data_IF_240979331643
#
_entry.id   IF_240979331643
#
_cell.length_a   1.000
_cell.length_b   1.000
_cell.length_c   1.000
_cell.angle_alpha   90.00
_cell.angle_beta   90.00
_cell.angle_gamma   90.00
#
_symmetry.space_group_name_H-M   'P 1'
#
loop_
_entity.id
_entity.type
_entity.pdbx_description
1 polymer ?
#
# COMPACT_ATOMS: atom_id res chain seq x y z
N UNK A 1 14.32 -23.75 27.32
CA UNK A 1 13.76 -23.48 25.99
C UNK A 1 13.97 -24.18 25.16
N UNK A 2 13.46 -25.16 24.50
CA UNK A 2 14.26 -25.37 23.17
C UNK A 2 13.27 -24.56 21.68
N UNK A 3 14.21 -24.08 20.81
CA UNK A 3 14.44 -23.44 19.86
C UNK A 3 13.64 -24.34 18.83
N UNK A 4 12.28 -23.71 18.65
CA UNK A 4 11.27 -24.08 18.15
C UNK A 4 11.71 -23.54 16.75
N UNK A 5 12.53 -24.65 16.13
CA UNK A 5 13.04 -24.34 14.70
C UNK A 5 11.79 -23.14 13.59
N UNK A 6 11.61 -21.94 13.90
CA UNK A 6 10.86 -20.84 13.01
C UNK A 6 10.90 -21.69 11.62
N UNK A 7 9.55 -21.86 10.96
CA UNK A 7 9.91 -21.66 9.39
C UNK A 7 10.34 -20.38 8.69
N UNK A 8 11.45 -19.75 9.38
CA UNK A 8 12.40 -18.98 8.67
C UNK A 8 12.73 -19.16 6.75
N UNK A 9 12.50 -18.61 6.23
CA UNK A 9 12.73 -19.05 4.86
C UNK A 9 13.94 -17.96 4.77
N UNK A 10 14.86 -18.68 3.88
CA UNK A 10 16.45 -18.31 4.19
C UNK A 10 16.34 -17.47 2.95
N UNK A 11 17.10 -15.97 2.99
CA UNK A 11 16.92 -15.23 2.17
C UNK A 11 15.74 -14.13 2.37
N UNK A 12 14.91 -14.28 3.78
CA UNK A 12 13.80 -13.45 4.00
C UNK A 12 14.36 -12.04 4.40
N UNK A 13 13.86 -10.95 4.15
CA UNK A 13 14.31 -9.92 4.58
C UNK A 13 13.17 -9.19 5.36
N UNK A 14 13.58 -8.54 6.31
CA UNK A 14 12.51 -7.76 7.51
C UNK A 14 11.89 -7.16 7.43
N UNK A 15 10.43 -6.82 7.74
CA UNK A 15 9.51 -6.04 7.18
C UNK A 15 8.87 -5.00 8.52
N UNK A 16 8.64 -4.03 8.28
CA UNK A 16 8.46 -3.11 8.99
C UNK A 16 7.26 -3.20 9.82
N UNK A 17 6.25 -4.03 9.49
CA UNK A 17 5.27 -4.45 10.22
C UNK A 17 5.17 -5.66 10.76
N UNK A 18 6.25 -6.32 10.67
CA UNK A 18 6.44 -7.39 11.71
C UNK A 18 6.53 -6.75 13.26
N UNK A 19 6.52 -5.95 13.87
CA UNK A 19 5.97 -5.99 15.04
C UNK A 19 4.71 -5.30 15.53
N UNK A 20 4.05 -5.17 14.21
CA UNK A 20 2.60 -4.84 14.26
C UNK A 20 2.04 -6.33 14.13
N UNK A 21 2.40 -7.14 13.86
CA UNK A 21 2.15 -8.53 13.34
C UNK A 21 1.89 -8.97 14.83
N UNK A 22 3.27 -8.91 15.44
CA UNK A 22 3.46 -9.81 17.06
C UNK A 22 2.14 -8.81 17.94
N UNK A 23 2.14 -7.56 17.91
CA UNK A 23 1.24 -6.97 19.03
C UNK A 23 -0.50 -7.41 18.11
N UNK A 24 -0.33 -7.83 17.10
CA UNK A 24 -2.07 -8.50 17.01
C UNK A 24 -1.73 -10.07 17.07
N UNK A 25 -1.05 -10.38 17.43
CA UNK A 25 -0.75 -12.27 18.13
C UNK A 25 -1.15 -12.01 19.09
N UNK A 26 -0.24 -11.20 20.21
CA UNK A 26 -0.57 -10.88 21.60
C UNK A 26 -2.30 -10.37 21.98
N UNK A 27 -3.19 -9.99 20.93
CA UNK A 27 -4.58 -9.23 21.27
C UNK A 27 -5.32 -10.04 21.37
N UNK A 28 -4.86 -11.11 19.47
CA UNK A 28 -6.02 -12.00 19.01
C UNK A 28 -5.87 -13.19 18.52
N UNK A 29 -6.27 -14.48 18.16
CA UNK A 29 -6.33 -15.65 18.72
C UNK A 29 -6.10 -15.82 17.25
N UNK A 30 -6.48 -15.44 16.09
CA UNK A 30 -5.75 -15.32 14.53
C UNK A 30 -5.79 -13.94 14.08
N UNK A 31 -4.79 -13.65 12.79
CA UNK A 31 -4.51 -12.40 11.97
C UNK A 31 -4.13 -12.96 11.05
N UNK A 32 -5.08 -12.33 10.24
CA UNK A 32 -5.12 -12.36 8.70
C UNK A 32 -3.88 -11.28 8.05
N UNK A 33 -3.42 -11.52 7.55
CA UNK A 33 -2.24 -10.89 6.45
C UNK A 33 -3.16 -10.90 5.51
N UNK A 34 -3.28 -9.76 4.16
CA UNK A 34 -3.47 -9.48 3.25
C UNK A 34 -2.60 -8.97 2.43
N UNK A 35 -2.96 -8.43 1.18
CA UNK A 35 -1.82 -7.94 -0.08
C UNK A 35 -2.00 -8.40 -0.71
N UNK A 36 -1.44 -7.68 -1.99
CA UNK A 36 -0.88 -8.41 -3.20
C UNK A 36 -0.12 -9.50 -3.21
N UNK A 37 -0.27 -10.15 -4.33
CA UNK A 37 0.33 -11.24 -5.15
C UNK A 37 1.94 -10.69 -4.61
N UNK A 38 2.73 -12.09 -4.43
CA UNK A 38 3.98 -11.55 -4.05
C UNK A 38 4.94 -10.51 -3.03
N UNK A 39 4.03 -9.84 -2.53
CA UNK A 39 4.32 -8.71 -1.54
C UNK A 39 5.25 -9.74 0.01
N UNK A 40 5.25 -10.49 -0.02
CA UNK A 40 6.04 -11.13 0.97
C UNK A 40 5.00 -11.91 2.04
N UNK A 41 4.12 -12.12 1.95
CA UNK A 41 3.00 -12.46 3.46
C UNK A 41 3.36 -13.40 3.70
N UNK A 42 3.18 -15.02 2.98
CA UNK A 42 3.45 -16.30 3.40
C UNK A 42 5.25 -16.22 4.00
N UNK A 43 5.99 -15.69 3.63
CA UNK A 43 7.58 -15.44 4.14
C UNK A 43 7.32 -14.46 5.57
N UNK A 44 6.69 -13.62 5.09
CA UNK A 44 6.03 -12.53 6.94
C UNK A 44 5.61 -13.75 7.73
N UNK A 45 4.23 -14.29 7.19
CA UNK A 45 3.84 -15.12 8.34
C UNK A 45 4.55 -15.97 8.63
N UNK A 46 5.29 -17.17 8.04
CA UNK A 46 6.41 -17.75 8.67
C UNK A 46 7.74 -17.60 9.33
N UNK A 47 7.89 -16.44 9.48
CA UNK A 47 8.70 -16.16 10.57
C UNK A 47 8.04 -16.33 12.03
N UNK A 48 7.13 -16.47 11.63
CA UNK A 48 6.20 -16.34 13.37
C UNK A 48 5.50 -17.61 13.75
N UNK A 49 5.56 -19.00 12.69
CA UNK A 49 4.62 -19.82 12.49
C UNK A 49 5.87 -21.44 13.32
N UNK A 50 4.96 -22.20 13.50
CA UNK A 50 6.20 -23.46 14.19
C UNK A 50 5.07 -24.27 13.11
N UNK A 51 4.29 -24.14 12.52
CA UNK A 51 3.45 -25.04 11.27
C UNK A 51 2.59 -24.46 10.69
N UNK A 52 2.20 -25.40 9.48
CA UNK A 52 1.72 -24.61 7.67
C UNK A 52 0.82 -25.77 7.51
N UNK A 53 -0.02 -25.54 7.16
CA UNK A 53 -0.52 -25.89 6.09
C UNK A 53 -1.36 -25.11 4.64
N UNK A 54 -0.58 -25.59 3.37
CA UNK A 54 -1.29 -24.84 2.53
C UNK A 54 -2.14 -25.14 1.39
N UNK A 55 -3.05 -24.43 1.26
CA UNK A 55 -4.32 -24.70 0.70
C UNK A 55 -3.78 -24.37 -1.08
N UNK A 56 -2.71 -23.77 -1.48
CA UNK A 56 -2.30 -24.15 -2.90
C UNK A 56 -1.99 -25.60 -3.23
N UNK A 57 -2.03 -26.41 -2.33
CA UNK A 57 -1.85 -27.84 -2.33
C UNK A 57 -2.70 -28.61 -2.62
N UNK A 58 -3.02 -29.36 -3.50
CA UNK A 58 -4.60 -30.32 -3.89
C UNK A 58 -4.93 -30.93 -2.85
N UNK A 59 -3.89 -31.79 -2.38
CA UNK A 59 -4.18 -32.51 -1.09
C UNK A 59 -5.14 -32.00 0.47
N UNK A 60 -4.47 -31.18 0.64
CA UNK A 60 -4.03 -29.89 1.80
C UNK A 60 -5.59 -29.08 1.90
N UNK A 61 -5.74 -29.05 0.22
CA UNK A 61 -7.14 -28.34 0.02
C UNK A 61 -8.31 -29.39 -0.59
N UNK A 62 -8.30 -30.00 -0.53
CA UNK A 62 -9.18 -31.50 -0.82
C UNK A 62 -9.67 -31.72 0.48
N UNK A 63 -9.09 -32.18 1.14
CA UNK A 63 -9.37 -32.23 3.07
C UNK A 63 -9.83 -31.33 3.64
N UNK A 64 -9.31 -29.81 3.04
CA UNK A 64 -9.78 -28.94 3.95
C UNK A 64 -11.41 -28.59 3.69
N UNK A 65 -11.80 -28.66 2.05
CA UNK A 65 -13.30 -28.41 1.65
C UNK A 65 -13.80 -29.65 2.42
N UNK A 66 -13.11 -30.80 2.38
CA UNK A 66 -13.99 -32.35 3.26
C UNK A 66 -14.38 -31.57 4.46
N UNK A 67 -13.94 -30.81 5.18
CA UNK A 67 -14.07 -30.14 6.46
C UNK A 67 -12.84 -29.20 6.94
N UNK A 68 -13.37 -28.13 6.67
CA UNK A 68 -12.46 -26.60 7.14
C UNK A 68 -11.30 -26.43 8.04
N UNK A 69 -11.91 -27.49 9.22
CA UNK A 69 -11.05 -27.68 10.53
C UNK A 69 -9.53 -28.26 10.18
N UNK A 70 -10.06 -29.13 9.84
CA UNK A 70 -8.42 -30.05 9.07
C UNK A 70 -7.17 -29.39 9.04
N UNK A 71 -7.55 -28.06 8.04
CA UNK A 71 -6.80 -26.95 7.58
C UNK A 71 -6.05 -26.37 9.02
N UNK A 72 -6.64 -26.30 10.38
CA UNK A 72 -6.11 -25.66 11.14
C UNK A 72 -5.48 -26.42 12.62
N UNK A 73 -5.29 -27.93 11.86
CA UNK A 73 -4.57 -28.40 12.84
C UNK A 73 -2.87 -28.45 12.64
N UNK A 74 -2.33 -27.84 13.48
CA UNK A 74 -0.63 -27.99 13.91
C UNK A 74 -0.30 -27.20 15.51
N UNK A 75 0.55 -27.15 15.57
CA UNK A 75 1.70 -26.85 16.37
C UNK A 75 1.29 -25.23 15.98
N UNK A 76 1.11 -24.57 17.32
CA UNK A 76 0.26 -23.28 17.73
C UNK A 76 2.24 -22.22 17.39
N UNK A 77 2.02 -21.17 16.92
CA UNK A 77 1.26 -20.32 15.70
C UNK A 77 0.94 -21.10 14.63
N UNK A 78 -0.03 -21.41 14.01
CA UNK A 78 -0.30 -22.24 12.92
C UNK A 78 -0.70 -21.70 11.89
N UNK A 79 -0.09 -21.24 10.64
CA UNK A 79 -0.49 -20.84 9.08
C UNK A 79 -1.35 -21.56 8.26
N UNK A 80 -2.11 -21.01 8.10
CA UNK A 80 -2.82 -21.44 6.64
C UNK A 80 -2.97 -20.30 5.41
N UNK A 81 -2.04 -21.15 4.65
CA UNK A 81 -1.82 -19.77 3.25
C UNK A 81 -2.66 -20.28 2.79
N UNK A 82 -3.08 -19.10 1.83
CA UNK A 82 -4.13 -18.77 0.72
C UNK A 82 -5.47 -19.45 0.98
N UNK A 83 -5.71 -18.76 2.00
CA UNK A 83 -7.43 -19.05 2.94
C UNK A 83 -8.09 -19.02 1.81
N UNK A 84 -8.74 -18.20 1.11
CA UNK A 84 -9.42 -17.64 0.08
C UNK A 84 -9.58 -18.93 -0.73
N UNK A 85 -8.84 -20.18 -0.84
CA UNK A 85 -9.11 -21.42 -1.84
C UNK A 85 -10.00 -22.04 -1.34
N UNK A 86 -10.22 -21.90 0.00
CA UNK A 86 -11.53 -22.87 0.96
C UNK A 86 -11.79 -21.69 2.05
N UNK A 87 -12.88 -20.74 1.31
CA UNK A 87 -13.43 -19.57 1.98
C UNK A 87 -14.07 -20.07 3.54
N UNK A 88 -14.90 -21.06 3.91
CA UNK A 88 -15.52 -21.86 4.68
C UNK A 88 -14.05 -21.64 5.91
N UNK A 89 -13.07 -21.95 5.68
CA UNK A 89 -12.03 -21.80 6.41
C UNK A 89 -12.20 -20.78 7.69
N UNK A 90 -12.35 -19.50 6.75
CA UNK A 90 -12.36 -18.67 7.57
C UNK A 90 -13.31 -18.31 9.04
N UNK A 91 -14.88 -19.46 8.93
CA UNK A 91 -15.76 -19.43 10.17
C UNK A 91 -15.61 -20.56 10.96
N UNK A 92 -14.19 -21.61 10.32
CA UNK A 92 -13.66 -22.68 11.28
C UNK A 92 -12.43 -21.92 11.88
N UNK A 93 -11.69 -21.03 11.47
CA UNK A 93 -11.17 -20.75 12.35
C UNK A 93 -11.46 -19.63 13.39
N UNK A 94 -12.49 -18.85 13.11
CA UNK A 94 -13.47 -18.34 14.24
C UNK A 94 -14.06 -19.04 15.18
N UNK A 95 -14.55 -20.20 14.71
CA UNK A 95 -14.84 -21.51 15.90
C UNK A 95 -13.94 -21.61 16.51
N UNK A 96 -12.55 -22.32 16.05
CA UNK A 96 -11.43 -23.07 16.68
C UNK A 96 -10.66 -21.84 18.07
N UNK A 97 -11.45 -20.02 17.28
CA UNK A 97 -10.93 -19.34 18.50
C UNK A 97 -11.58 -19.47 19.35
N UNK A 98 -12.70 -19.77 19.33
CA UNK A 98 -14.17 -19.56 20.52
C UNK A 98 -14.16 -20.63 21.24
N UNK A 99 -13.79 -22.03 20.30
CA UNK A 99 -13.59 -23.31 21.28
C UNK A 99 -12.00 -23.19 21.94
N UNK A 100 -10.77 -22.72 21.67
CA UNK A 100 -10.21 -22.68 22.47
C UNK A 100 -10.14 -21.89 23.75
N UNK A 101 -11.12 -21.40 24.05
CA UNK A 101 -11.05 -20.18 25.30
C UNK A 101 -10.38 -18.88 24.65
N UNK A 102 -10.62 -18.47 23.38
CA UNK A 102 -10.20 -17.10 22.80
C UNK A 102 -8.17 -17.33 23.00
N UNK A 103 -7.69 -18.29 22.92
CA UNK A 103 -6.35 -18.31 23.61
C UNK A 103 -5.58 -18.23 21.94
N UNK A 104 -4.69 -16.92 22.43
CA UNK A 104 -4.15 -15.94 21.67
C UNK A 104 -2.91 -16.32 21.16
N UNK A 105 -2.53 -15.83 19.66
CA UNK A 105 -1.46 -16.27 18.67
C UNK A 105 -1.48 -17.95 18.39
N UNK A 106 -2.92 -18.12 17.86
CA UNK A 106 -3.00 -19.33 17.58
C UNK A 106 -3.01 -19.82 16.11
N UNK A 107 -3.03 -18.68 15.18
CA UNK A 107 -3.80 -19.34 14.25
C UNK A 107 -3.07 -17.54 13.49
N UNK A 108 -2.29 -17.70 11.86
CA UNK A 108 -2.40 -16.87 10.84
C UNK A 108 -2.85 -17.22 9.57
N UNK A 109 -3.57 -16.67 8.95
CA UNK A 109 -4.25 -16.48 7.57
C UNK A 109 -3.29 -15.63 7.08
N UNK A 110 -2.83 -16.17 5.44
CA UNK A 110 -2.34 -15.34 4.38
C UNK A 110 -3.80 -15.50 3.39
N UNK A 111 -4.01 -14.22 2.70
CA UNK A 111 -4.28 -14.20 1.64
C UNK A 111 -4.16 -13.24 0.25
N UNK A 112 -4.12 -13.22 -0.78
CA UNK A 112 -3.79 -12.33 -1.68
C UNK A 112 -4.93 -11.75 -2.26
N UNK A 113 -6.44 -11.92 -2.58
CA UNK A 113 -7.43 -11.83 -2.75
C UNK A 113 -8.06 -11.39 -2.04
N UNK A 114 -9.25 -10.27 -2.32
CA UNK A 114 -10.02 -10.47 -1.17
C UNK A 114 -11.76 -11.59 -2.29
N UNK A 115 -12.24 -12.27 -1.57
CA UNK A 115 -13.02 -12.99 -1.79
C UNK A 115 -14.15 -12.65 -3.06
N UNK A 116 -14.16 -13.67 -4.26
CA UNK A 116 -15.42 -13.41 -5.41
C UNK A 116 -16.38 -12.84 -4.51
N UNK A 117 -17.07 -12.48 -5.43
CA UNK A 117 -18.74 -12.12 -5.15
C UNK A 117 -19.00 -13.64 -5.53
N UNK A 118 -19.05 -14.55 -5.68
CA UNK A 118 -19.54 -16.29 -5.55
C UNK A 118 -19.38 -16.89 -4.25
N UNK A 119 -18.20 -16.16 -3.84
CA UNK A 119 -17.58 -17.03 -2.57
C UNK A 119 -17.87 -15.97 -1.10
N UNK A 120 -18.02 -14.80 -1.12
CA UNK A 120 -18.64 -14.11 -0.03
C UNK A 120 -19.73 -14.71 0.52
N UNK A 121 -21.06 -15.19 -0.09
CA UNK A 121 -21.80 -15.53 0.37
C UNK A 121 -21.28 -17.05 1.87
N UNK A 122 -20.27 -17.64 1.56
CA UNK A 122 -19.37 -18.93 2.29
C UNK A 122 -19.02 -18.29 3.27
N UNK A 123 -18.82 -16.91 3.51
CA UNK A 123 -17.78 -16.34 4.85
C UNK A 123 -19.33 -15.40 5.81
N UNK A 124 -19.67 -16.39 6.22
CA UNK A 124 -20.86 -16.13 7.35
C UNK A 124 -21.00 -14.90 8.64
N UNK A 125 -19.86 -15.15 8.97
CA UNK A 125 -19.12 -13.97 10.34
C UNK A 125 -18.56 -12.94 10.26
N UNK A 126 -17.89 -12.10 10.23
CA UNK A 126 -17.37 -10.59 10.30
C UNK A 126 -15.72 -11.35 10.94
N UNK A 127 -16.01 -11.98 11.63
CA UNK A 127 -14.45 -12.44 12.85
C UNK A 127 -14.15 -11.26 13.50
N UNK A 128 -15.14 -10.34 13.75
CA UNK A 128 -14.97 -9.38 14.85
C UNK A 128 -14.62 -9.98 15.92
N UNK A 129 -12.82 -9.38 16.62
CA UNK A 129 -12.74 -9.80 18.17
C UNK A 129 -12.01 -11.08 18.28
N UNK A 130 -11.70 -11.90 17.24
CA UNK A 130 -10.96 -13.41 16.89
C UNK A 130 -10.19 -12.85 15.77
N UNK A 131 -10.64 -12.44 14.89
CA UNK A 131 -9.79 -11.95 13.63
C UNK A 131 -9.20 -10.86 13.56
N UNK A 132 -7.80 -10.44 13.56
CA UNK A 132 -7.46 -9.17 13.41
C UNK A 132 -7.31 -9.17 11.79
N UNK A 133 -6.57 -8.15 11.16
CA UNK A 133 -6.37 -7.72 10.03
C UNK A 133 -5.13 -6.80 9.95
N UNK A 134 -4.28 -7.70 8.86
CA UNK A 134 -3.22 -6.94 8.56
C UNK A 134 -2.70 -6.44 6.91
N UNK A 135 -3.21 -5.68 6.50
CA UNK A 135 -2.66 -5.60 5.30
C UNK A 135 -1.11 -5.32 5.08
N UNK A 136 -0.96 -6.03 4.21
CA UNK A 136 0.71 -5.63 3.93
C UNK A 136 0.93 -5.27 2.60
N UNK A 137 1.98 -4.39 1.76
CA UNK A 137 2.04 -3.83 0.56
C UNK A 137 3.76 -4.64 -0.12
N UNK A 138 3.84 -4.00 -1.19
CA UNK A 138 5.21 -4.17 -1.48
C UNK A 138 6.31 -3.33 -0.68
N UNK A 139 7.54 -3.96 -0.68
CA UNK A 139 8.34 -3.55 0.24
C UNK A 139 8.45 -1.30 0.31
N UNK A 140 8.21 -0.84 1.04
CA UNK A 140 9.25 0.56 0.94
C UNK A 140 10.72 0.67 1.01
N UNK A 141 11.32 2.07 0.41
CA UNK A 141 12.80 1.56 0.28
C UNK A 141 13.60 1.54 1.16
N UNK A 142 12.96 1.62 2.33
CA UNK A 142 14.00 1.87 3.75
C UNK A 142 14.32 0.12 3.99
N UNK A 143 13.18 -1.13 3.44
CA UNK A 143 12.72 -2.33 3.92
C UNK A 143 13.46 -3.00 2.63
N UNK A 144 13.71 -1.98 1.32
CA UNK A 144 14.47 -2.81 -0.12
C UNK A 144 16.18 -2.69 0.53
N UNK A 145 16.11 -1.86 1.05
CA UNK A 145 17.62 -1.43 1.37
C UNK A 145 18.31 -0.21 0.08
N UNK A 146 17.60 0.63 -0.05
CA UNK A 146 17.56 1.91 -1.02
C UNK A 146 17.44 2.92 -0.31
N UNK A 147 16.80 2.90 0.75
CA UNK A 147 16.77 3.69 1.81
C UNK A 147 17.56 3.93 3.10
N UNK A 148 18.08 5.10 3.62
CA UNK A 148 19.07 5.05 5.00
C UNK A 148 18.26 5.91 5.67
N UNK A 149 17.27 5.48 6.26
CA UNK A 149 16.17 6.75 7.49
C UNK A 149 16.84 7.39 8.23
N UNK A 150 17.18 8.90 8.41
CA UNK A 150 17.38 9.23 9.10
C UNK A 150 16.37 10.49 10.05
N UNK A 151 15.44 10.04 9.18
CA UNK A 151 14.16 10.73 9.71
C UNK A 151 12.77 9.55 9.53
N UNK A 152 11.93 9.71 10.59
CA UNK A 152 10.86 8.75 10.80
C UNK A 152 9.84 9.31 10.69
N UNK A 153 8.69 8.93 10.30
CA UNK A 153 7.54 9.18 10.04
C UNK A 153 6.88 9.42 11.59
N UNK A 154 6.96 8.69 12.47
CA UNK A 154 6.24 8.65 13.41
C UNK A 154 6.84 9.54 14.27
N UNK A 155 8.63 9.77 14.32
CA UNK A 155 8.84 11.20 15.04
C UNK A 155 8.47 12.33 14.51
N UNK A 156 8.53 12.54 13.35
CA UNK A 156 7.63 13.84 12.43
C UNK A 156 6.02 13.88 13.39
N UNK A 157 5.09 13.18 12.70
CA UNK A 157 4.20 12.80 13.79
C UNK A 157 4.05 13.38 15.64
N UNK A 158 4.90 13.17 15.99
CA UNK A 158 5.14 13.67 17.38
C UNK A 158 5.84 14.91 17.56
N UNK A 159 6.52 16.10 16.42
CA UNK A 159 7.00 16.83 16.15
C UNK A 159 8.25 16.87 16.49
N UNK A 160 8.87 15.39 16.29
CA UNK A 160 10.40 15.53 16.50
C UNK A 160 10.87 16.05 15.12
N UNK A 161 12.10 16.00 15.08
CA UNK A 161 13.21 16.43 14.43
C UNK A 161 13.51 15.37 13.39
N UNK A 162 13.99 15.38 12.58
CA UNK A 162 14.88 14.55 11.16
C UNK A 162 16.27 15.20 11.60
N UNK A 163 17.23 14.28 11.87
CA UNK A 163 18.49 14.29 11.92
C UNK A 163 19.29 14.66 10.33
N UNK A 164 20.01 16.53 10.60
CA UNK A 164 20.44 16.59 9.37
C UNK A 164 21.67 15.65 8.50
N UNK A 165 21.54 15.03 7.69
CA UNK A 165 21.57 13.61 6.58
C UNK A 165 21.81 14.20 5.14
N UNK A 166 23.68 13.95 4.79
CA UNK A 166 23.63 14.05 3.40
C UNK A 166 23.15 12.70 2.70
N UNK A 167 22.36 12.97 1.20
CA UNK A 167 21.92 11.96 0.28
C UNK A 167 22.62 12.14 -0.52
N UNK A 168 22.85 10.45 -1.53
CA UNK A 168 23.87 10.95 -3.07
C UNK A 168 22.31 10.48 -3.65
N UNK A 169 21.35 10.29 -3.43
CA UNK A 169 20.21 9.95 -4.61
C UNK A 169 20.03 10.86 -5.65
N UNK A 170 20.09 9.96 -6.94
CA UNK A 170 20.29 10.70 -7.87
C UNK A 170 18.53 10.16 -8.78
N UNK A 171 18.39 11.29 -9.92
CA UNK A 171 17.20 11.13 -10.83
C UNK A 171 17.53 9.46 -11.48
N UNK A 172 18.53 8.77 -11.85
CA UNK A 172 18.63 7.13 -12.19
C UNK A 172 18.18 6.56 -10.91
N UNK A 173 18.84 6.60 -9.75
CA UNK A 173 17.80 5.84 -8.45
C UNK A 173 16.40 5.51 -8.21
N UNK A 174 16.06 7.25 -8.84
CA UNK A 174 14.33 7.42 -8.73
C UNK A 174 14.02 6.42 -9.79
N UNK A 175 14.54 6.35 -10.87
CA UNK A 175 13.81 5.56 -12.50
C UNK A 175 13.73 4.67 -12.23
N UNK A 176 14.94 4.12 -11.62
CA UNK A 176 14.71 2.81 -11.13
C UNK A 176 14.11 2.03 -9.92
N UNK A 177 14.17 2.69 -9.15
CA UNK A 177 13.39 2.56 -8.25
C UNK A 177 11.68 2.28 -8.57
N UNK A 178 11.45 3.44 -9.08
CA UNK A 178 9.94 2.95 -9.77
C UNK A 178 10.00 1.88 -11.10
N UNK A 179 10.55 1.66 -11.70
CA UNK A 179 10.97 0.65 -12.36
C UNK A 179 10.93 -0.87 -11.85
N UNK A 180 11.95 -1.00 -10.81
CA UNK A 180 12.25 -2.10 -10.43
C UNK A 180 10.84 -2.62 -9.29
N UNK A 181 10.07 -1.48 -8.56
CA UNK A 181 9.44 -2.09 -7.32
C UNK A 181 9.81 -2.43 -6.33
N UNK A 182 8.75 -2.15 -5.70
CA UNK A 182 9.39 -2.96 -3.84
C UNK A 182 8.95 -4.32 -3.80
N UNK A 183 8.62 -5.10 -4.81
CA UNK A 183 9.07 -6.23 -4.91
C UNK A 183 10.00 -7.81 -4.50
N UNK A 184 9.71 -8.42 -2.92
CA UNK A 184 11.24 -9.17 -2.83
C UNK A 184 11.89 -9.80 -3.48
N UNK A 185 11.07 -10.19 -4.55
CA UNK A 185 11.91 -11.48 -5.74
C UNK A 185 12.53 -10.44 -6.61
N UNK A 186 12.10 -9.30 -6.61
CA UNK A 186 12.95 -8.06 -8.08
C UNK A 186 14.12 -7.15 -7.37
N UNK A 187 14.85 -7.62 -6.18
CA UNK A 187 15.39 -6.54 -5.66
C UNK A 187 17.46 -6.84 -5.75
N UNK A 188 17.31 -8.04 -5.75
CA UNK A 188 18.61 -8.79 -5.98
C UNK A 188 18.88 -9.38 -7.81
N UNK A 189 17.13 -8.61 -8.63
CA UNK A 189 17.67 -9.28 -10.27
C UNK A 189 18.45 -7.58 -10.61
N UNK A 190 18.56 -7.90 -12.45
CA UNK A 190 18.92 -6.60 -13.10
C UNK A 190 17.37 -5.86 -13.14
N UNK A 191 17.87 -4.96 -13.48
CA UNK A 191 16.65 -3.85 -14.12
C UNK A 191 15.64 -4.30 -15.32
N UNK A 192 16.16 -5.22 -16.06
CA UNK A 192 15.58 -5.83 -16.96
C UNK A 192 14.69 -7.18 -16.62
N UNK A 193 15.27 -7.64 -16.02
CA UNK A 193 14.48 -8.90 -15.06
C UNK A 193 13.80 -8.66 -14.38
N UNK A 194 13.66 -7.12 -13.39
CA UNK A 194 12.48 -6.84 -12.77
C UNK A 194 11.82 -6.12 -13.24
N UNK A 195 11.99 -6.00 -14.64
CA UNK A 195 10.38 -5.32 -15.61
C UNK A 195 9.44 -6.56 -16.15
N UNK A 196 10.47 -7.19 -16.59
CA UNK A 196 9.95 -8.57 -16.95
C UNK A 196 9.09 -9.54 -15.65
N UNK A 197 9.33 -9.46 -14.60
CA UNK A 197 9.04 -9.90 -13.72
C UNK A 197 7.77 -8.73 -13.03
N UNK A 198 7.36 -8.27 -13.50
CA UNK A 198 6.59 -6.76 -13.32
C UNK A 198 5.20 -7.32 -14.43
N UNK A 199 5.68 -7.50 -15.72
CA UNK A 199 4.88 -7.86 -16.87
C UNK A 199 4.31 -8.79 -16.94
N UNK A 200 4.81 -10.09 -16.36
CA UNK A 200 4.73 -11.53 -16.26
C UNK A 200 3.75 -11.91 -15.06
N UNK A 201 3.79 -10.76 -13.79
CA UNK A 201 2.56 -10.21 -13.06
C UNK A 201 1.26 -10.05 -13.36
N UNK A 202 1.82 -8.80 -14.15
CA UNK A 202 0.25 -8.19 -15.28
C UNK A 202 -0.33 -9.34 -15.81
N UNK A 203 0.64 -10.07 -16.64
CA UNK A 203 -0.27 -11.29 -17.16
C UNK A 203 -0.85 -12.20 -16.44
N UNK A 204 -0.25 -12.75 -15.71
CA UNK A 204 -0.94 -13.46 -14.62
C UNK A 204 -2.25 -13.62 -14.04
N UNK A 205 -2.10 -12.01 -13.32
CA UNK A 205 -3.45 -11.61 -12.77
C UNK A 205 -4.46 -11.59 -13.92
N UNK A 206 -4.43 -10.98 -15.25
CA UNK A 206 -5.51 -10.79 -16.15
C UNK A 206 -6.08 -12.57 -16.73
N UNK A 207 -4.60 -13.28 -16.57
CA UNK A 207 -5.30 -14.43 -17.51
C UNK A 207 -6.08 -15.69 -16.31
N UNK A 208 -5.89 -15.40 -15.25
CA UNK A 208 -6.55 -15.65 -13.89
C UNK A 208 -7.08 -15.40 -13.45
N UNK A 209 -7.02 -14.18 -12.27
CA UNK A 209 -7.56 -13.77 -11.27
C UNK A 209 -9.06 -12.46 -12.06
N UNK A 210 -9.38 -11.97 -13.44
CA UNK A 210 -9.85 -11.37 -13.98
C UNK A 210 -10.81 -12.35 -14.85
N UNK A 211 -9.90 -13.44 -15.74
CA UNK A 211 -11.03 -14.45 -16.28
C UNK A 211 -12.07 -15.12 -15.42
N UNK A 212 -11.04 -16.01 -14.51
CA UNK A 212 -11.80 -16.30 -13.38
C UNK A 212 -13.37 -15.52 -12.63
N UNK A 213 -12.99 -14.36 -12.44
CA UNK A 213 -14.50 -13.23 -12.11
C UNK A 213 -15.27 -13.23 -13.87
N UNK A 214 -14.83 -13.86 -14.05
CA UNK A 214 -15.72 -13.65 -15.80
C UNK A 214 -15.25 -12.47 -16.59
N UNK A 215 -14.82 -11.65 -15.98
CA UNK A 215 -14.42 -10.32 -16.89
C UNK A 215 -13.35 -11.04 -18.19
N UNK A 216 -13.59 -9.20 -18.98
CA UNK A 216 -12.53 -9.85 -20.42
C UNK A 216 -11.10 -9.11 -20.09
N UNK A 217 -9.63 -9.85 -19.85
CA UNK A 217 -8.57 -9.61 -19.53
C UNK A 217 -7.87 -8.27 -20.45
N UNK A 218 -8.82 -8.03 -21.69
CA UNK A 218 -8.85 -7.06 -23.04
C UNK A 218 -8.82 -5.94 -22.40
N UNK A 219 -10.14 -5.64 -21.71
CA UNK A 219 -10.74 -4.94 -20.87
C UNK A 219 -10.35 -3.92 -20.02
N UNK A 220 -9.69 -5.02 -19.30
CA UNK A 220 -8.81 -5.01 -17.50
C UNK A 220 -7.27 -3.94 -18.45
N UNK A 221 -6.97 -5.18 -19.39
CA UNK A 221 -5.42 -4.52 -19.54
C UNK A 221 -5.86 -2.84 -20.36
N UNK A 222 -6.83 -2.50 -20.78
CA UNK A 222 -7.24 -0.92 -21.28
C UNK A 222 -7.53 -0.10 -19.97
N UNK A 223 -8.27 -0.50 -19.35
CA UNK A 223 -8.46 -0.09 -18.06
C UNK A 223 -7.10 0.29 -16.85
N UNK A 224 -5.83 -0.69 -17.05
CA UNK A 224 -5.20 -0.62 -16.24
C UNK A 224 -3.89 0.28 -16.66
N UNK A 225 -3.94 0.16 -17.62
CA UNK A 225 -3.16 1.33 -18.74
C UNK A 225 -3.96 2.47 -18.81
N UNK A 226 -5.05 2.50 -18.70
CA UNK A 226 -5.22 4.10 -17.97
C UNK A 226 -5.24 4.72 -17.14
N UNK A 227 -5.20 3.92 -16.15
CA UNK A 227 -4.69 4.12 -14.82
C UNK A 227 -3.02 4.75 -14.51
N UNK A 228 -2.75 4.38 -15.72
CA UNK A 228 -0.67 4.34 -15.54
C UNK A 228 -0.87 5.79 -16.48
N UNK A 229 -1.57 5.56 -17.02
CA UNK A 229 -1.58 7.08 -17.46
C UNK A 229 -2.07 8.20 -16.56
N UNK A 230 -3.17 8.23 -15.92
CA UNK A 230 -3.36 8.92 -14.66
C UNK A 230 -3.12 8.46 -13.57
N UNK A 231 -1.65 8.25 -13.36
CA UNK A 231 -1.04 7.81 -12.02
C UNK A 231 -1.22 8.93 -11.32
N UNK A 232 -1.28 9.29 -9.98
CA UNK A 232 -1.35 9.93 -9.26
C UNK A 232 -2.49 11.39 -9.34
N UNK A 233 -3.48 10.99 -10.64
CA UNK A 233 -4.35 11.76 -10.78
C UNK A 233 -5.90 11.75 -10.12
N UNK A 234 -6.43 13.15 -9.91
CA UNK A 234 -8.23 12.45 -9.88
C UNK A 234 -8.81 12.54 -10.98
N UNK A 235 -8.88 11.35 -11.90
CA UNK A 235 -10.00 11.88 -13.25
C UNK A 235 -11.31 11.17 -12.69
N UNK A 236 -12.08 11.17 -13.91
CA UNK A 236 -13.62 10.89 -14.00
C UNK A 236 -13.52 8.97 -14.62
N UNK A 237 -14.35 8.18 -14.21
CA UNK A 237 -14.40 7.11 -15.05
C UNK A 237 -14.84 7.21 -16.75
N UNK A 238 -15.40 8.45 -16.78
CA UNK A 238 -15.27 8.89 -18.57
C UNK A 238 -14.12 9.29 -18.98
N UNK A 239 -13.11 9.77 -18.51
CA UNK A 239 -11.42 9.72 -18.81
C UNK A 239 -10.60 8.17 -18.81
N UNK A 240 -11.79 7.60 -17.71
CA UNK A 240 -10.82 6.02 -17.90
C UNK A 240 -11.25 5.49 -19.09
N UNK A 241 -12.46 5.54 -19.43
CA UNK A 241 -13.19 4.58 -20.42
C UNK A 241 -12.60 5.32 -21.57
N UNK A 242 -12.31 6.36 -22.06
CA UNK A 242 -11.97 6.80 -23.14
C UNK A 242 -10.54 6.44 -23.18
N UNK A 243 -9.56 6.30 -22.14
CA UNK A 243 -8.04 6.37 -22.32
C UNK A 243 -8.36 4.83 -23.07
N UNK A 244 -8.89 3.94 -22.28
CA UNK A 244 -9.36 2.51 -22.23
C UNK A 244 -9.49 2.29 -23.49
N UNK A 245 -10.18 2.62 -24.14
CA UNK A 245 -10.86 2.56 -25.50
C UNK A 245 -10.02 2.88 -26.68
N UNK A 246 -8.98 3.57 -26.68
CA UNK A 246 -8.28 3.38 -27.67
C UNK A 246 -8.66 3.95 -29.26
N UNK A 247 -10.14 4.69 -29.16
CA UNK A 247 -10.46 5.53 -29.92
C UNK A 247 -11.72 4.64 -30.55
N UNK A 248 -12.26 3.30 -30.11
CA UNK A 248 -13.50 2.95 -30.26
C UNK A 248 -14.52 3.58 -29.31
N UNK A 249 -15.94 3.15 -28.91
CA UNK A 249 -16.46 3.19 -28.17
C UNK A 249 -16.35 2.46 -26.56
N UNK A 250 -15.78 3.63 -25.38
CA UNK A 250 -15.47 3.16 -24.33
C UNK A 250 -16.47 2.53 -23.30
N UNK A 251 -16.36 1.75 -22.52
CA UNK A 251 -16.86 1.19 -21.76
C UNK A 251 -17.74 2.33 -20.91
N UNK A 252 -19.21 1.58 -20.18
CA UNK A 252 -19.66 2.64 -19.46
C UNK A 252 -18.95 3.00 -17.93
N UNK A 253 -19.48 3.53 -17.42
CA UNK A 253 -18.93 4.39 -16.05
C UNK A 253 -19.69 3.38 -14.96
N UNK A 254 -20.76 2.20 -14.99
CA UNK A 254 -20.60 1.44 -14.36
C UNK A 254 -20.15 0.03 -14.48
N UNK A 255 -19.78 -0.17 -16.22
CA UNK A 255 -18.43 -1.10 -16.08
C UNK A 255 -16.98 -1.01 -15.61
N UNK A 256 -16.73 0.54 -15.55
CA UNK A 256 -15.85 1.18 -15.09
C UNK A 256 -15.40 0.73 -13.63
N UNK A 257 -16.25 1.48 -12.80
CA UNK A 257 -16.90 1.13 -11.65
C UNK A 257 -16.47 0.04 -11.19
N UNK A 258 -17.17 -1.11 -11.59
CA UNK A 258 -17.20 -2.69 -11.46
C UNK A 258 -15.46 -3.12 -11.40
N UNK A 259 -14.54 -2.74 -12.99
CA UNK A 259 -13.52 -3.31 -12.86
C UNK A 259 -12.38 -2.62 -12.08
N UNK A 260 -12.24 -1.60 -11.30
CA UNK A 260 -11.76 -0.98 -10.66
C UNK A 260 -12.03 -1.21 -9.11
N UNK A 261 -13.55 -1.76 -8.79
CA UNK A 261 -13.63 -2.89 -7.57
C UNK A 261 -12.96 -3.97 -7.50
N UNK A 262 -13.07 -4.69 -9.02
CA UNK A 262 -11.95 -5.67 -8.93
C UNK A 262 -10.46 -5.60 -8.46
N UNK A 263 -10.11 -4.80 -9.08
CA UNK A 263 -8.62 -3.85 -9.12
C UNK A 263 -8.19 -3.66 -7.41
N UNK A 264 -9.23 -3.39 -6.77
CA UNK A 264 -8.95 -2.77 -5.49
C UNK A 264 -9.44 -4.30 -4.84
N UNK A 265 -10.22 -5.26 -5.00
CA UNK A 265 -10.03 -6.54 -4.25
C UNK A 265 -8.86 -7.19 -4.58
N UNK A 266 -8.52 -7.47 -5.70
CA UNK A 266 -6.65 -8.02 -6.40
C UNK A 266 -5.63 -7.23 -5.68
N UNK A 267 -6.08 -5.71 -5.06
CA UNK A 267 -5.25 -5.18 -4.38
C UNK A 267 -4.04 -4.86 -5.32
N UNK A 268 -4.26 -4.34 -6.62
CA UNK A 268 -3.27 -3.69 -7.11
C UNK A 268 -4.27 -2.06 -7.31
N UNK A 269 -4.85 -1.85 -6.78
CA UNK A 269 -5.56 0.02 -7.20
C UNK A 269 -6.06 -0.21 -5.58
N UNK A 270 -5.12 1.24 -5.02
CA UNK A 270 -5.57 2.00 -4.43
C UNK A 270 -6.09 3.61 -4.22
N UNK A 271 -6.95 3.62 -3.52
CA UNK A 271 -7.62 4.71 -4.02
C UNK A 271 -7.63 5.96 -2.45
N UNK A 272 -6.84 6.51 -2.64
CA UNK A 272 -6.43 8.29 -1.53
C UNK A 272 -7.53 9.22 -1.83
N UNK A 273 -8.80 9.13 -0.61
CA UNK A 273 -9.64 9.90 -0.81
C UNK A 273 -8.99 11.62 -0.47
N UNK A 274 -10.10 12.34 -0.73
CA UNK A 274 -9.81 14.15 -0.33
C UNK A 274 -9.78 14.05 1.26
N UNK A 275 -8.82 14.75 2.08
CA UNK A 275 -8.79 15.02 3.51
C UNK A 275 -9.84 16.06 3.61
N UNK A 276 -10.76 15.80 4.75
CA UNK A 276 -11.63 16.17 5.49
C UNK A 276 -11.37 17.16 7.01
N UNK A 277 -10.31 18.57 7.07
CA UNK A 277 -10.21 18.93 8.15
C UNK A 277 -11.43 18.67 9.01
N UNK A 278 -10.76 18.67 10.54
CA UNK A 278 -11.35 17.91 11.49
C UNK A 278 -12.69 19.24 11.78
N UNK A 279 -12.93 20.00 11.34
CA UNK A 279 -13.79 21.08 11.84
C UNK A 279 -14.86 21.10 11.22
N UNK A 280 -15.62 21.51 11.29
CA UNK A 280 -17.40 22.08 10.88
C UNK A 280 -17.42 22.92 9.41
N UNK A 281 -16.23 22.44 8.80
CA UNK A 281 -15.88 23.79 7.41
C UNK A 281 -17.40 23.05 6.45
N UNK A 282 -18.04 24.40 6.58
CA UNK A 282 -19.03 23.95 5.03
C UNK A 282 -18.36 23.80 3.86
N UNK A 283 -17.04 23.70 3.64
CA UNK A 283 -16.65 23.43 2.40
C UNK A 283 -16.69 22.12 1.70
N UNK A 284 -17.62 21.65 1.36
CA UNK A 284 -18.34 20.04 0.51
C UNK A 284 -17.01 20.07 -0.35
N UNK A 285 -15.59 19.30 0.18
CA UNK A 285 -14.78 19.01 -0.98
C UNK A 285 -15.12 17.30 -1.17
N UNK A 286 -16.00 17.78 -2.52
CA UNK A 286 -16.50 16.52 -3.04
C UNK A 286 -15.42 16.34 -4.46
N UNK A 287 -14.50 15.98 -3.68
CA UNK A 287 -12.93 15.75 -4.67
C UNK A 287 -13.09 14.04 -4.87
N UNK A 288 -12.86 13.99 -5.89
CA UNK A 288 -12.58 12.40 -6.49
C UNK A 288 -11.34 12.22 -5.68
N UNK A 289 -11.46 10.66 -5.20
CA UNK A 289 -10.05 9.94 -4.85
C UNK A 289 -9.20 10.51 -6.29
N UNK A 290 -7.90 10.62 -6.14
CA UNK A 290 -6.66 9.93 -6.67
C UNK A 290 -6.90 8.41 -7.03
N UNK A 291 -5.64 7.82 -7.52
CA UNK A 291 -5.99 6.59 -7.85
C UNK A 291 -4.14 6.10 -7.93
N UNK A 292 -3.77 5.26 -7.43
CA UNK A 292 -2.59 4.69 -7.42
C UNK A 292 -2.59 3.14 -7.65
N UNK A 293 -1.69 2.60 -8.32
CA UNK A 293 -1.08 1.49 -8.39
C UNK A 293 -0.32 1.08 -6.89
N UNK A 294 -0.88 -0.40 -6.73
CA UNK A 294 0.04 -0.61 -5.31
C UNK A 294 1.25 -0.46 -5.10
N UNK A 295 1.86 -0.41 -6.52
CA UNK A 295 3.46 -0.02 -6.90
C UNK A 295 3.64 0.41 -8.32
N UNK A 296 4.43 1.31 -8.42
CA UNK A 296 5.15 1.99 -8.89
C UNK A 296 5.15 1.21 -10.74
N UNK A 297 5.87 0.05 -10.12
CA UNK A 297 6.17 -0.98 -10.94
C UNK A 297 5.24 -1.15 -11.91
N UNK A 298 4.47 -1.04 -11.08
CA UNK A 298 3.11 -1.58 -12.48
C UNK A 298 2.71 -0.81 -13.49
N UNK A 299 2.62 0.43 -12.98
CA UNK A 299 2.73 1.66 -13.95
C UNK A 299 3.52 2.05 -14.81
N UNK A 300 4.80 1.74 -14.45
CA UNK A 300 5.98 1.74 -15.20
C UNK A 300 6.03 0.69 -16.68
N UNK A 301 5.61 -0.46 -16.26
CA UNK A 301 5.42 -1.30 -17.08
C UNK A 301 3.98 -1.56 -18.14
N UNK A 302 2.91 -1.09 -17.40
CA UNK A 302 1.92 -0.51 -18.51
C UNK A 302 2.39 0.55 -19.42
N UNK A 303 2.78 1.40 -19.15
CA UNK A 303 3.46 2.40 -19.94
C UNK A 303 4.86 1.86 -20.93
N UNK A 304 5.15 0.85 -20.48
CA UNK A 304 6.55 0.38 -21.56
C UNK A 304 7.60 1.29 -21.22
N UNK A 305 7.53 1.85 -19.82
CA UNK A 305 8.83 3.03 -19.50
C UNK A 305 9.91 2.10 -18.81
N UNK A 306 11.14 2.30 -19.63
CA UNK A 306 12.31 2.03 -18.54
C UNK A 306 13.25 3.27 -17.79
N UNK A 307 14.13 2.88 -17.14
CA UNK A 307 15.01 4.21 -16.51
C UNK A 307 14.97 4.88 -17.39
N UNK A 308 16.04 4.58 -18.37
CA UNK A 308 16.73 5.75 -19.52
C UNK A 308 15.54 6.52 -20.25
N UNK A 309 14.07 6.05 -20.71
CA UNK A 309 13.11 6.58 -20.55
C UNK A 309 12.34 7.86 -19.37
N UNK A 310 12.59 7.21 -18.55
CA UNK A 310 11.57 7.85 -17.57
C UNK A 310 12.98 8.92 -17.29
N UNK A 311 13.78 9.33 -17.28
CA UNK A 311 14.90 10.00 -17.27
C UNK A 311 14.72 11.09 -18.38
N UNK A 312 14.31 11.09 -19.27
CA UNK A 312 13.58 11.71 -20.60
C UNK A 312 11.95 12.34 -20.40
N UNK A 313 11.27 11.61 -19.71
CA UNK A 313 10.31 11.94 -19.24
C UNK A 313 9.83 12.53 -18.14
N UNK A 314 10.42 12.95 -17.32
CA UNK A 314 10.60 14.12 -16.17
C UNK A 314 8.98 14.06 -15.77
N UNK A 315 8.09 14.21 -16.33
CA UNK A 315 6.54 14.44 -16.19
C UNK A 315 6.36 13.10 -15.52
N UNK A 316 5.88 12.14 -16.60
CA UNK A 316 6.08 10.83 -15.99
C UNK A 316 6.72 10.50 -15.11
N UNK A 317 8.10 10.36 -14.91
CA UNK A 317 8.64 10.15 -13.62
C UNK A 317 7.95 11.19 -12.30
N UNK A 318 7.77 12.56 -12.68
CA UNK A 318 7.47 12.76 -11.15
C UNK A 318 5.95 11.91 -11.12
N UNK A 319 4.99 11.85 -11.96
CA UNK A 319 3.94 10.79 -11.28
C UNK A 319 4.33 9.77 -10.76
N UNK A 320 5.19 8.86 -11.06
CA UNK A 320 5.63 7.27 -10.50
C UNK A 320 6.33 7.56 -9.30
N UNK A 321 6.92 8.95 -8.83
CA UNK A 321 7.88 9.10 -7.97
C UNK A 321 6.58 9.30 -6.72
N UNK A 322 5.76 10.09 -7.08
CA UNK A 322 4.73 10.28 -6.08
C UNK A 322 3.88 9.32 -6.19
N UNK A 323 3.57 8.14 -6.66
CA UNK A 323 2.86 6.75 -6.74
C UNK A 323 3.78 5.89 -5.92
N UNK A 324 5.62 5.87 -5.84
CA UNK A 324 6.37 5.72 -4.85
C UNK A 324 6.31 6.22 -3.39
N UNK A 325 6.17 7.36 -3.43
CA UNK A 325 6.43 7.52 -2.09
C UNK A 325 4.62 7.28 -1.48
N UNK A 326 4.01 7.54 -2.05
CA UNK A 326 2.56 7.28 -1.46
C UNK A 326 2.56 5.92 -0.81
N UNK A 327 2.93 4.97 -1.73
CA UNK A 327 3.25 3.16 -0.93
C UNK A 327 3.91 3.17 0.18
N UNK A 328 5.24 4.23 0.46
CA UNK A 328 5.79 4.07 1.36
C UNK A 328 5.70 4.45 2.79
N UNK A 329 4.38 5.81 2.57
CA UNK A 329 3.77 6.36 3.74
C UNK A 329 2.71 5.38 3.78
N UNK A 330 2.14 4.82 3.06
CA UNK A 330 1.29 3.54 3.65
C UNK A 330 2.04 2.42 4.10
N UNK A 331 3.11 2.07 3.85
CA UNK A 331 3.80 0.74 4.43
C UNK A 331 4.16 1.63 5.65
N UNK A 332 4.46 2.55 6.02
CA UNK A 332 4.52 3.47 7.42
C UNK A 332 3.31 3.52 8.21
N UNK A 333 2.12 3.82 7.27
CA UNK A 333 0.93 4.06 8.42
C UNK A 333 0.56 2.61 8.56
N UNK A 334 1.17 1.43 7.57
CA UNK A 334 0.08 -0.07 8.14
C UNK A 334 0.77 -0.33 9.47
N UNK A 335 1.92 0.09 10.02
CA UNK A 335 3.04 -0.06 11.31
C UNK A 335 1.54 0.33 12.97
N UNK A 336 1.08 1.49 12.65
CA UNK A 336 0.63 1.99 13.12
C UNK A 336 -0.85 1.12 13.83
N UNK A 337 -0.85 1.39 15.71
CA UNK A 337 -2.46 0.90 15.84
C UNK A 337 -3.21 1.61 15.88
N UNK A 338 -4.66 1.01 16.21
CA UNK A 338 -5.84 2.17 16.19
C UNK A 338 -6.87 2.08 14.79
N UNK A 339 -7.36 3.09 15.27
CA UNK A 339 -8.32 3.84 13.93
C UNK A 339 -7.49 5.15 13.90
N UNK A 340 -7.94 5.38 12.33
CA UNK A 340 -7.75 7.02 11.97
C UNK A 340 -5.98 7.15 11.32
N UNK A 341 -5.60 5.91 11.21
CA UNK A 341 -3.95 6.09 10.95
C UNK A 341 -4.02 5.84 9.12
N UNK A 342 -4.59 7.19 8.29
CA UNK A 342 -4.58 7.33 7.03
C UNK A 342 -4.37 8.19 6.28
N UNK A 343 -4.03 7.96 5.06
CA UNK A 343 -3.37 8.87 4.04
C UNK A 343 -4.29 9.42 3.10
N UNK A 344 -4.10 10.63 3.23
CA UNK A 344 -5.42 11.62 2.36
C UNK A 344 -4.53 12.46 1.17
N UNK A 345 -4.93 13.72 0.53
CA UNK A 345 -4.97 14.29 -0.31
C UNK A 345 -5.72 15.51 -0.12
N UNK A 346 -4.74 16.60 -0.52
CA UNK A 346 -6.21 18.03 0.00
C UNK A 346 -6.33 18.48 -1.28
N UNK A 347 -7.64 19.21 -2.02
CA UNK A 347 -7.50 20.05 -3.14
C UNK A 347 -9.18 20.69 -2.23
N UNK A 348 -8.95 21.60 -2.72
CA UNK A 348 -10.32 22.86 -2.55
C UNK A 348 -10.39 23.55 -3.69
N UNK A 349 -11.45 24.13 -3.53
CA UNK A 349 -12.09 25.22 -5.13
C UNK A 349 -11.25 26.00 -5.05
N UNK A 350 -10.68 26.81 -4.47
CA UNK A 350 -9.55 27.58 -4.56
C UNK A 350 -8.26 26.85 -5.68
N UNK A 351 -8.24 26.07 -6.09
CA UNK A 351 -6.78 25.41 -6.49
C UNK A 351 -5.94 24.69 -5.94
N UNK A 352 -6.09 25.11 -4.44
CA UNK A 352 -4.84 24.59 -3.73
C UNK A 352 -4.57 23.10 -3.99
N UNK A 353 -3.56 22.57 -3.46
CA UNK A 353 -3.43 21.03 -3.96
C UNK A 353 -2.41 20.86 -2.90
N UNK A 354 -2.36 19.64 -2.17
CA UNK A 354 -1.96 18.98 -1.40
C UNK A 354 -1.52 17.44 -1.61
N UNK A 355 -0.17 16.79 -2.07
CA UNK A 355 -0.08 15.79 -2.11
C UNK A 355 -0.38 14.69 -1.48
N UNK A 356 -0.17 14.54 -0.14
CA UNK A 356 -0.48 13.77 0.61
C UNK A 356 -0.40 14.72 2.31
N UNK A 357 -1.86 13.92 2.66
CA UNK A 357 -1.91 14.48 4.08
C UNK A 357 -2.08 13.12 4.85
N UNK A 358 -1.29 13.12 5.87
CA UNK A 358 -0.52 12.09 7.05
C UNK A 358 -1.59 12.23 8.30
N UNK A 359 -2.18 11.10 8.60
CA UNK A 359 -2.98 10.99 9.76
C UNK A 359 -2.57 9.92 10.94
N UNK A 360 -2.26 9.79 11.90
CA UNK A 360 -2.02 8.96 13.12
C UNK A 360 -2.18 9.30 14.00
N UNK A 361 -2.54 8.91 14.74
CA UNK A 361 -2.09 8.51 16.67
C UNK A 361 -2.76 10.32 17.09
N UNK A 362 -3.96 10.79 16.27
CA UNK A 362 -4.68 11.97 16.77
C UNK A 362 -3.90 13.49 15.99
N UNK A 363 -2.69 13.25 15.55
CA UNK A 363 -2.04 14.00 14.91
C UNK A 363 -2.02 13.74 13.35
N UNK A 364 -1.81 15.22 12.43
CA UNK A 364 -1.53 15.37 11.00
C UNK A 364 -0.46 15.95 10.74
N UNK A 365 -0.14 15.56 9.61
CA UNK A 365 0.93 16.53 8.85
C UNK A 365 0.78 16.21 7.34
N UNK A 366 1.23 17.32 6.79
CA UNK A 366 1.28 17.59 4.98
C UNK A 366 2.72 17.35 4.57
N UNK A 367 2.70 16.75 3.55
CA UNK A 367 3.67 16.40 2.65
C UNK A 367 3.44 17.14 0.97
N UNK A 368 4.62 17.48 0.45
CA UNK A 368 4.34 17.35 -0.71
C UNK A 368 5.54 16.78 -1.53
N UNK A 369 5.47 16.42 -2.63
CA UNK A 369 5.96 15.48 -3.50
C UNK A 369 6.83 16.22 -4.67
N UNK A 370 7.62 16.37 -4.76
CA UNK A 370 8.79 16.55 -5.71
C UNK A 370 10.05 15.62 -6.40
N UNK A 371 9.80 16.03 -7.83
CA UNK A 371 11.10 15.20 -7.93
C UNK A 371 12.69 15.85 -7.68
N UNK A 372 12.50 16.65 -7.24
CA UNK A 372 13.87 18.05 -7.30
C UNK A 372 13.85 18.87 -5.71
N UNK A 373 15.10 18.68 -4.91
CA UNK A 373 15.10 20.03 -4.27
C UNK A 373 14.63 21.16 -4.70
N UNK A 374 15.06 21.42 -6.12
CA UNK A 374 15.17 22.64 -6.51
C UNK A 374 13.50 23.13 -6.96
N UNK A 375 12.69 21.98 -6.53
CA UNK A 375 11.06 22.59 -6.64
C UNK A 375 11.11 22.23 -4.64
N UNK A 376 11.66 22.91 -4.03
CA UNK A 376 11.33 22.72 -2.77
C UNK A 376 10.03 23.89 -2.16
N UNK A 377 10.73 24.76 -2.59
CA UNK A 377 9.91 26.33 -2.40
C UNK A 377 8.98 26.10 -2.80
N UNK A 378 8.52 25.93 -3.69
CA UNK A 378 7.19 25.16 -4.60
C UNK A 378 6.32 24.46 -3.63
N UNK A 379 6.88 23.33 -3.20
CA UNK A 379 5.94 23.00 -2.33
C UNK A 379 5.78 23.19 -0.88
N UNK A 380 6.72 24.12 -0.25
CA UNK A 380 6.68 24.70 0.54
C UNK A 380 5.53 25.18 0.76
N UNK A 381 5.51 26.46 -0.67
CA UNK A 381 4.61 27.24 -0.90
C UNK A 381 2.90 27.11 -0.46
N UNK A 382 2.61 25.73 -0.91
CA UNK A 382 1.21 25.03 -1.06
C UNK A 382 1.26 24.59 0.36
N UNK A 383 2.30 23.94 1.01
CA UNK A 383 2.35 24.04 2.67
C UNK A 383 1.89 25.05 3.67
N UNK A 384 2.72 25.96 3.17
CA UNK A 384 2.54 26.73 4.18
C UNK A 384 1.15 28.00 3.81
N UNK A 385 0.35 27.86 2.55
CA UNK A 385 -1.05 28.00 2.50
C UNK A 385 -2.58 27.62 3.02
N UNK A 386 -1.70 26.17 2.90
CA UNK A 386 -2.71 24.69 3.70
C UNK A 386 -2.87 25.29 5.38
N UNK A 387 -1.28 25.32 5.82
CA UNK A 387 -1.22 25.84 7.45
C UNK A 387 -2.34 26.82 7.91
N UNK A 388 -1.57 27.82 6.72
CA UNK A 388 -2.40 29.64 7.41
C UNK A 388 -4.01 29.54 6.94
N UNK A 389 -4.61 28.87 5.91
CA UNK A 389 -6.02 28.63 5.92
C UNK A 389 -6.30 27.88 6.93
N UNK A 390 -5.96 26.63 7.63
CA UNK A 390 -6.38 26.26 8.86
C UNK A 390 -6.59 26.89 9.95
N UNK A 391 -5.74 27.49 9.96
CA UNK A 391 -5.54 28.57 11.79
C UNK A 391 -6.65 29.46 11.76
N UNK A 392 -6.89 30.35 10.04
CA UNK A 392 -7.93 31.27 10.61
C UNK A 392 -9.49 30.35 10.19
N UNK A 393 -10.02 29.40 10.20
CA UNK A 393 -11.09 28.73 10.24
C UNK A 393 -11.99 28.87 11.82
N UNK A 394 -12.98 28.92 11.43
CA UNK A 394 -13.57 28.69 13.23
C UNK A 394 -13.78 27.25 13.28
N UNK A 395 -13.43 27.26 14.74
CA UNK A 395 -13.08 26.55 15.41
C UNK A 395 -11.86 25.38 15.46
N UNK A 396 -11.19 26.23 14.84
CA UNK A 396 -9.63 26.10 14.65
C UNK A 396 -8.84 24.91 16.07
N UNK A 397 -9.52 24.75 16.99
CA UNK A 397 -8.80 23.76 18.01
C UNK A 397 -8.21 22.86 17.38
N UNK A 398 -6.77 22.63 17.52
CA UNK A 398 -6.58 20.99 17.13
C UNK A 398 -6.16 21.24 15.01
N UNK A 399 -6.06 22.52 14.76
CA UNK A 399 -5.74 22.69 13.05
C UNK A 399 -3.96 22.82 12.68
N UNK A 400 -3.07 23.01 14.03
CA UNK A 400 -2.04 23.04 13.57
C UNK A 400 -1.06 21.15 13.12
N UNK A 401 -0.71 21.36 12.22
CA UNK A 401 0.06 20.06 11.65
C UNK A 401 1.38 19.65 12.42
N UNK A 402 1.76 18.11 12.69
CA UNK A 402 2.79 18.31 13.28
C UNK A 402 4.07 18.13 12.89
N UNK A 403 3.50 18.33 11.59
CA UNK A 403 4.94 18.49 10.68
C UNK A 403 4.63 19.18 8.93
N UNK A 404 4.96 20.05 8.50
CA UNK A 404 4.76 20.17 7.10
C UNK A 404 6.33 19.78 6.58
N UNK A 405 6.03 19.07 5.05
CA UNK A 405 7.45 18.27 4.52
C UNK A 405 7.27 18.22 2.99
N UNK A 406 8.50 18.76 2.42
CA UNK A 406 8.60 18.44 0.54
C UNK A 406 9.69 17.14 0.78
N UNK A 407 9.10 16.22 0.25
CA UNK A 407 9.83 14.65 -0.09
C UNK A 407 10.30 14.88 -1.45
N UNK A 408 11.72 14.96 -1.83
CA UNK A 408 12.18 15.16 -2.44
C UNK A 408 12.86 13.32 -3.53
N UNK A 409 13.30 13.45 -4.82
CA UNK A 409 13.31 12.04 -5.15
C UNK A 409 15.31 12.43 -5.32
N UNK A 410 15.58 13.34 -6.03
CA UNK A 410 16.86 14.31 -5.99
C UNK A 410 16.76 15.05 -4.34
N UNK A 411 17.91 15.04 -4.05
CA UNK A 411 18.11 16.05 -2.77
C UNK A 411 19.40 15.48 -2.17
N UNK A 412 20.37 16.65 -1.57
CA UNK A 412 21.59 16.47 -1.01
C UNK A 412 21.63 16.16 0.32
N UNK A 413 20.44 16.96 1.08
CA UNK A 413 20.28 17.21 2.63
C UNK A 413 19.06 17.33 2.55
N UNK A 414 18.64 16.30 3.80
CA UNK A 414 17.62 16.64 4.44
C UNK A 414 17.66 17.95 5.93
N UNK A 415 17.41 18.77 5.44
CA UNK A 415 17.07 20.14 6.22
C UNK A 415 15.63 20.62 6.76
N UNK A 416 15.76 21.35 7.63
CA UNK A 416 14.67 22.59 8.06
C UNK A 416 14.46 23.79 7.59
N UNK A 417 13.97 24.24 7.02
CA UNK A 417 13.72 25.77 6.33
C UNK A 417 13.22 26.72 7.66
N UNK A 418 13.80 28.02 7.51
CA UNK A 418 13.38 28.63 8.06
C UNK A 418 11.52 29.28 8.25
N UNK A 419 10.88 28.74 7.60
CA UNK A 419 9.69 28.55 7.64
C UNK A 419 9.08 27.48 8.20
N UNK A 420 9.99 26.80 8.66
CA UNK A 420 9.10 25.67 9.56
C UNK A 420 8.99 24.54 9.04
N UNK A 421 9.30 24.41 7.23
CA UNK A 421 9.00 23.39 6.74
C UNK A 421 10.11 22.12 6.48
N UNK A 422 9.94 21.14 6.69
CA UNK A 422 11.53 20.03 6.10
C UNK A 422 11.71 19.85 4.70
N UNK A 423 12.69 19.56 4.14
CA UNK A 423 12.81 18.93 2.79
C UNK A 423 13.68 17.72 3.16
N UNK A 424 13.11 17.08 2.47
CA UNK A 424 13.65 15.25 3.19
C UNK A 424 13.69 14.50 1.76
N UNK A 425 14.95 14.33 1.42
CA UNK A 425 15.31 13.47 0.14
C UNK A 425 14.37 11.80 0.90
N UNK A 426 13.74 11.22 -0.32
CA UNK A 426 13.10 10.19 0.15
C UNK A 426 13.98 9.42 0.68
N UNK A 427 15.45 8.90 -0.12
CA UNK A 427 16.24 7.86 0.40
C UNK A 427 16.20 8.27 2.04
N UNK A 428 16.06 9.36 3.00
CA UNK A 428 16.52 9.51 4.53
C UNK A 428 15.20 9.40 4.62
N UNK A 429 13.88 9.16 4.43
CA UNK A 429 12.59 9.13 4.96
C UNK A 429 12.19 7.40 5.51
N UNK A 430 11.88 7.23 6.74
CA UNK A 430 11.38 6.16 6.98
C UNK A 430 10.24 6.10 8.22
N UNK A 431 10.29 4.65 8.86
CA UNK A 431 9.14 4.96 9.73
C UNK A 431 9.56 5.19 11.30
#
# INVERSE_FOLDING_TARGET
MEDNQKLVPSGYRPRLIENRLDALLEAFGCVEINGPKWCGKTWTAMTRCASMTRLDDPSERAAAELDPSLALIGEAPHLVDEWQEVPEVWDASRRFVDASGNKRGTLILTGSTALSAGDRPKVRHSGAGRIARLSMLPMALCESGDAEPKGSLKSLLQGGPVSPARCESSVQDVARWCCRGGWPANLDLSDEAAMETSAQYIRAVLDVNVMDEGRSPELAMGLLRALAMNASQSVTYKTLAKDAAAGEAGPTDETVASYLDLFARLKLLEEVRGWKPPMRSKARVRVKPKRYLCDPSLAATLLGATPERLIRDTQTLGLLFENLVMRDLRVFLSTYAGIGNELYYYRDDSGLEVDAIVQAGGAWGGIEIKLSDTKADDGARNLIALRDKLAVAPGAQNAEPAFLAVVVGRGSLAYQREDGVWVIPMALLGN
#
